data_IF_377352679860
#
_entry.id   IF_377352679860
#
_cell.length_a   1.000
_cell.length_b   1.000
_cell.length_c   1.000
_cell.angle_alpha   90.00
_cell.angle_beta   90.00
_cell.angle_gamma   90.00
#
_symmetry.space_group_name_H-M   'P 1'
#
loop_
_entity.id
_entity.type
_entity.pdbx_description
1 polymer ?
#
# COMPACT_ATOMS: atom_id res chain seq x y z
N UNK A 1 -16.82 -21.36 -14.67
CA UNK A 1 -17.72 -22.76 -14.82
C UNK A 1 -16.47 -23.28 -13.25
N UNK A 2 -17.26 -24.18 -12.62
CA UNK A 2 -16.66 -24.90 -11.86
C UNK A 2 -15.35 -25.58 -12.21
N UNK A 3 -14.61 -26.14 -12.18
CA UNK A 3 -13.72 -27.30 -12.21
C UNK A 3 -14.73 -28.52 -12.23
N UNK A 4 -14.29 -29.43 -13.43
CA UNK A 4 -15.03 -30.87 -13.45
C UNK A 4 -14.39 -31.94 -13.79
N UNK A 5 -12.91 -31.63 -13.74
CA UNK A 5 -11.88 -32.96 -13.48
C UNK A 5 -10.40 -32.06 -12.81
N UNK A 6 -9.84 -33.35 -12.55
CA UNK A 6 -7.94 -32.68 -11.85
C UNK A 6 -7.36 -31.91 -13.35
N UNK A 7 -7.09 -30.52 -12.82
CA UNK A 7 -5.99 -30.21 -14.09
C UNK A 7 -4.87 -29.76 -13.13
N UNK A 8 -3.71 -30.10 -13.69
CA UNK A 8 -2.71 -29.70 -13.02
C UNK A 8 -2.25 -28.43 -13.89
N UNK A 9 -1.68 -27.84 -12.60
CA UNK A 9 -0.89 -26.39 -12.35
C UNK A 9 0.18 -26.05 -12.74
N UNK A 10 0.65 -25.49 -12.88
CA UNK A 10 2.19 -25.25 -13.00
C UNK A 10 2.43 -24.10 -11.50
N UNK A 11 3.37 -24.84 -10.47
CA UNK A 11 3.10 -24.91 -9.36
C UNK A 11 4.74 -24.44 -9.32
N UNK A 12 4.63 -22.58 -9.58
CA UNK A 12 6.49 -21.84 -9.39
C UNK A 12 6.47 -22.11 -8.17
N UNK A 13 7.15 -22.93 -7.46
CA UNK A 13 8.16 -22.90 -6.11
C UNK A 13 8.71 -21.88 -6.12
N UNK A 14 7.81 -21.32 -4.97
CA UNK A 14 9.07 -19.74 -4.34
C UNK A 14 10.37 -19.61 -4.78
N UNK A 15 10.09 -19.09 -6.07
CA UNK A 15 11.72 -18.44 -6.94
C UNK A 15 12.21 -17.40 -6.39
N UNK A 16 13.06 -17.45 -5.94
CA UNK A 16 13.86 -16.33 -5.03
C UNK A 16 13.94 -15.20 -6.44
N UNK A 17 14.14 -15.44 -8.07
CA UNK A 17 14.21 -14.78 -8.88
C UNK A 17 13.04 -15.10 -9.84
N UNK A 18 11.91 -13.91 -9.72
CA UNK A 18 10.72 -13.89 -10.99
C UNK A 18 11.41 -13.06 -12.22
N UNK A 19 10.55 -13.29 -13.48
CA UNK A 19 11.08 -12.56 -14.72
C UNK A 19 9.63 -11.80 -14.65
N UNK A 20 9.66 -10.43 -14.48
CA UNK A 20 8.90 -9.49 -14.85
C UNK A 20 9.00 -8.50 -16.51
N UNK A 21 8.04 -8.19 -17.06
CA UNK A 21 8.23 -7.22 -18.21
C UNK A 21 7.72 -6.12 -17.74
N UNK A 22 8.98 -5.15 -18.52
CA UNK A 22 9.82 -3.65 -17.93
C UNK A 22 8.76 -3.00 -18.75
N UNK A 23 8.08 -2.04 -18.28
CA UNK A 23 7.41 -0.61 -19.10
C UNK A 23 8.44 0.09 -19.95
N UNK A 24 7.59 0.89 -21.23
CA UNK A 24 7.85 1.35 -22.21
C UNK A 24 8.65 2.48 -21.42
N UNK A 25 10.08 2.79 -22.13
CA UNK A 25 10.89 4.10 -21.79
C UNK A 25 11.46 4.09 -20.22
N UNK A 26 11.33 2.52 -19.66
CA UNK A 26 12.28 2.66 -18.58
C UNK A 26 13.44 1.71 -18.47
N UNK A 27 14.09 2.55 -17.38
CA UNK A 27 15.67 1.99 -16.76
C UNK A 27 15.62 1.09 -15.97
N UNK A 28 16.03 0.13 -15.55
CA UNK A 28 15.89 -0.28 -14.25
C UNK A 28 17.53 -0.97 -14.30
N UNK A 29 17.98 -0.70 -12.89
CA UNK A 29 19.59 -0.59 -12.32
C UNK A 29 19.64 -1.83 -11.62
N UNK A 30 20.76 -2.94 -11.70
CA UNK A 30 20.82 -3.68 -10.61
C UNK A 30 20.71 -3.16 -9.48
N UNK A 31 20.61 -4.02 -8.77
CA UNK A 31 20.16 -3.85 -7.51
C UNK A 31 19.09 -2.84 -6.84
N UNK A 32 18.41 -2.14 -7.70
CA UNK A 32 17.24 -0.73 -7.44
C UNK A 32 16.34 -2.00 -7.27
N UNK A 33 15.20 -1.18 -6.21
CA UNK A 33 13.94 -1.26 -5.84
C UNK A 33 12.83 -1.39 -6.93
N UNK A 34 12.38 -2.26 -7.34
CA UNK A 34 11.18 -2.12 -8.86
C UNK A 34 9.74 -2.21 -7.94
N UNK A 35 9.25 -1.49 -8.80
CA UNK A 35 7.93 -0.92 -8.40
C UNK A 35 6.87 -1.38 -9.79
N UNK A 36 5.94 -1.81 -10.08
CA UNK A 36 5.25 -2.07 -10.90
C UNK A 36 4.21 -0.86 -11.07
N UNK A 37 4.22 -0.39 -12.21
CA UNK A 37 3.09 0.75 -12.87
C UNK A 37 1.76 -0.06 -12.56
N UNK A 38 0.52 0.92 -12.95
CA UNK A 38 -0.64 0.74 -12.67
C UNK A 38 -1.03 0.10 -13.80
N UNK A 39 -0.02 0.00 -14.93
CA UNK A 39 -0.45 -1.13 -16.31
C UNK A 39 -0.01 -2.63 -16.24
N UNK A 40 0.63 -2.44 -14.91
CA UNK A 40 1.13 -4.11 -14.76
C UNK A 40 2.66 -4.23 -15.39
N UNK A 41 3.93 -3.08 -15.69
CA UNK A 41 4.87 -3.07 -15.94
C UNK A 41 6.11 -2.82 -14.87
N UNK A 42 6.83 -3.33 -14.79
CA UNK A 42 8.47 -2.99 -13.98
C UNK A 42 8.59 -1.81 -14.13
N UNK A 43 9.34 -0.90 -13.48
CA UNK A 43 9.91 -0.13 -13.57
C UNK A 43 10.22 0.38 -12.33
N UNK A 44 11.72 1.43 -12.65
CA UNK A 44 12.05 1.81 -10.86
C UNK A 44 11.05 2.22 -10.10
N UNK A 45 11.34 2.25 -8.87
CA UNK A 45 9.99 1.58 -7.93
C UNK A 45 9.73 3.48 -7.61
N UNK A 46 8.40 4.02 -7.88
CA UNK A 46 7.89 4.99 -7.10
C UNK A 46 6.93 4.79 -5.79
N UNK A 47 7.29 5.51 -4.85
CA UNK A 47 6.52 5.60 -3.58
C UNK A 47 5.31 5.46 -4.18
N UNK A 48 4.36 4.36 -3.04
CA UNK A 48 2.86 4.07 -3.58
C UNK A 48 2.79 3.17 -4.71
N UNK A 49 3.71 2.53 -5.49
CA UNK A 49 4.02 1.60 -6.57
C UNK A 49 3.74 0.28 -5.79
N UNK A 50 3.22 -0.57 -6.10
CA UNK A 50 3.31 -2.18 -5.38
C UNK A 50 4.74 -2.72 -5.57
N UNK A 51 5.03 -2.85 -5.07
CA UNK A 51 6.84 -3.87 -5.21
C UNK A 51 6.50 -4.85 -5.49
N UNK A 52 7.42 -5.17 -6.49
CA UNK A 52 7.87 -6.50 -7.31
C UNK A 52 9.06 -6.66 -7.02
N UNK A 53 10.25 -6.36 -6.27
CA UNK A 53 11.13 -6.98 -5.76
C UNK A 53 12.40 -6.03 -5.78
N UNK A 54 13.82 -6.85 -5.89
CA UNK A 54 14.92 -6.13 -6.45
C UNK A 54 15.18 -6.37 -7.54
N UNK A 55 16.19 -5.94 -8.41
CA UNK A 55 16.52 -6.24 -9.37
C UNK A 55 17.56 -6.72 -9.39
N UNK A 56 17.74 -7.81 -10.20
CA UNK A 56 18.81 -9.08 -10.11
C UNK A 56 19.88 -8.64 -11.42
N UNK A 57 19.28 -7.98 -12.23
CA UNK A 57 20.18 -7.46 -13.16
C UNK A 57 19.62 -6.12 -13.80
N UNK A 58 20.47 -5.55 -14.80
CA UNK A 58 19.97 -4.15 -15.44
C UNK A 58 19.31 -4.32 -16.73
N UNK A 59 18.48 -3.32 -17.03
CA UNK A 59 17.05 -3.75 -17.95
C UNK A 59 17.10 -2.01 -18.23
N UNK A 60 17.52 -2.05 -19.69
CA UNK A 60 17.06 -0.83 -20.36
C UNK A 60 15.87 -1.21 -21.81
N UNK A 61 14.42 -0.78 -21.39
CA UNK A 61 13.69 -0.44 -22.21
C UNK A 61 13.69 1.19 -22.62
N UNK A 62 14.57 1.75 -22.73
CA UNK A 62 14.29 3.27 -22.34
C UNK A 62 13.51 3.52 -24.39
N UNK A 63 13.93 2.34 -25.18
CA UNK A 63 13.88 3.02 -26.56
C UNK A 63 12.58 1.72 -26.98
N UNK A 64 11.77 0.85 -25.89
CA UNK A 64 11.01 -0.30 -26.50
C UNK A 64 9.76 0.27 -25.88
N UNK A 65 8.42 -0.63 -26.39
CA UNK A 65 7.22 -0.47 -25.94
C UNK A 65 7.07 -1.42 -24.39
N UNK A 66 6.02 -1.53 -24.27
CA UNK A 66 5.99 -2.35 -22.70
C UNK A 66 5.77 -3.77 -23.18
N UNK A 67 6.98 -4.45 -22.08
CA UNK A 67 7.33 -5.71 -22.93
C UNK A 67 8.39 -5.92 -23.66
N UNK A 68 8.63 -5.07 -23.98
CA UNK A 68 9.86 -5.23 -24.82
C UNK A 68 11.04 -5.58 -24.69
N UNK A 69 10.89 -5.98 -23.27
CA UNK A 69 12.45 -6.31 -22.45
C UNK A 69 11.58 -7.00 -21.41
N UNK A 70 12.24 -8.48 -20.09
CA UNK A 70 12.00 -8.43 -19.21
C UNK A 70 13.16 -8.50 -18.43
N UNK A 71 13.09 -8.58 -17.24
CA UNK A 71 14.02 -8.21 -15.91
C UNK A 71 13.83 -9.25 -15.30
N UNK A 72 14.41 -10.03 -14.46
CA UNK A 72 14.54 -10.60 -12.94
C UNK A 72 14.77 -9.95 -12.12
N UNK A 73 14.12 -9.89 -10.79
CA UNK A 73 13.79 -9.95 -9.61
C UNK A 73 13.83 -10.85 -8.00
N UNK A 74 14.45 -10.44 -7.45
CA UNK A 74 14.53 -11.38 -6.16
C UNK A 74 13.27 -10.65 -5.28
N UNK A 75 12.22 -11.99 -5.17
CA UNK A 75 11.09 -11.57 -4.57
C UNK A 75 10.99 -11.58 -2.95
N UNK A 76 11.90 -12.65 -2.86
CA UNK A 76 12.26 -12.92 -1.50
C UNK A 76 14.25 -12.78 -1.09
N UNK A 77 14.02 -12.70 0.48
CA UNK A 77 16.00 -13.00 0.74
C UNK A 77 15.63 -11.97 1.59
N UNK A 78 17.30 -12.14 2.05
CA UNK A 78 17.41 -10.73 3.53
C UNK A 78 19.01 -9.95 2.47
N UNK A 79 18.68 -8.53 2.67
CA UNK A 79 19.78 -7.60 1.78
C UNK A 79 20.09 -6.99 2.14
N UNK A 80 21.30 -6.20 2.00
CA UNK A 80 21.69 -5.10 2.83
C UNK A 80 21.63 -3.54 2.31
N UNK A 81 21.05 -2.69 3.42
CA UNK A 81 21.02 -1.71 2.68
C UNK A 81 21.33 -0.46 3.86
N UNK A 82 21.57 0.93 3.09
CA UNK A 82 21.75 1.97 3.79
C UNK A 82 20.04 2.78 4.30
N UNK A 83 19.87 2.06 5.00
CA UNK A 83 18.66 3.23 5.83
C UNK A 83 19.11 4.61 7.15
N UNK A 84 18.76 5.62 6.40
CA UNK A 84 19.15 6.73 7.51
C UNK A 84 18.64 6.84 8.97
N UNK A 85 18.94 6.98 10.12
CA UNK A 85 18.40 6.79 11.04
C UNK A 85 18.40 5.64 11.62
N UNK A 86 18.69 4.43 11.29
CA UNK A 86 18.40 3.21 11.56
C UNK A 86 19.54 2.81 13.07
N UNK A 87 18.86 2.20 13.94
CA UNK A 87 19.37 1.75 15.27
C UNK A 87 19.35 0.42 15.52
N UNK A 88 19.77 -0.05 16.60
CA UNK A 88 19.72 -1.83 16.69
C UNK A 88 18.33 -2.21 17.65
N UNK A 89 17.91 -0.80 18.16
CA UNK A 89 16.25 -1.02 18.37
C UNK A 89 15.25 -0.93 17.18
N UNK A 90 15.70 -0.78 16.20
CA UNK A 90 14.75 -0.85 15.16
C UNK A 90 14.64 -2.19 14.59
N UNK A 91 14.90 -3.44 15.16
CA UNK A 91 14.56 -4.86 14.49
C UNK A 91 13.40 -5.26 14.60
N UNK A 92 13.31 -5.40 13.23
CA UNK A 92 11.53 -6.04 12.95
C UNK A 92 10.77 -4.80 12.74
N UNK A 93 11.10 -3.47 12.61
CA UNK A 93 10.88 -2.37 12.29
C UNK A 93 10.44 -2.35 10.32
N UNK A 94 9.29 -2.54 9.99
CA UNK A 94 8.81 -2.03 8.67
C UNK A 94 9.94 -1.09 8.16
N UNK A 95 9.83 -1.55 7.03
CA UNK A 95 10.66 -0.11 5.70
C UNK A 95 10.22 0.12 4.99
N UNK A 96 9.66 1.18 4.01
CA UNK A 96 9.36 1.85 2.92
C UNK A 96 10.34 2.57 2.20
N UNK A 97 9.88 2.36 0.67
CA UNK A 97 10.72 2.73 0.12
C UNK A 97 10.07 4.25 -0.56
N UNK A 98 10.92 5.33 -0.73
CA UNK A 98 10.53 6.44 -1.44
C UNK A 98 10.44 6.50 -2.54
N UNK A 99 11.48 5.31 -3.34
CA UNK A 99 11.90 5.70 -4.81
C UNK A 99 13.02 4.32 -5.19
N UNK A 100 13.79 4.19 -5.97
CA UNK A 100 14.51 2.95 -6.35
C UNK A 100 15.79 2.98 -5.50
N UNK A 101 15.95 3.85 -5.13
CA UNK A 101 17.14 3.95 -4.11
C UNK A 101 17.37 3.79 -2.53
N UNK A 102 15.71 5.17 -2.34
CA UNK A 102 15.77 5.77 -0.61
C UNK A 102 14.75 4.78 -0.26
N UNK A 103 15.28 4.43 1.18
CA UNK A 103 14.70 3.71 2.37
C UNK A 103 14.06 5.01 3.23
N UNK A 104 12.97 4.60 4.07
CA UNK A 104 12.30 5.51 5.03
C UNK A 104 12.25 4.44 6.14
N UNK A 105 11.51 5.11 7.96
CA UNK A 105 10.40 4.01 8.26
C UNK A 105 9.19 4.60 8.50
N UNK A 106 9.02 6.05 7.78
CA UNK A 106 8.04 6.92 7.66
C UNK A 106 7.17 6.17 6.29
N UNK A 107 6.08 5.86 6.76
CA UNK A 107 4.74 5.34 5.81
C UNK A 107 3.98 6.25 4.68
N UNK A 108 4.52 7.24 4.91
CA UNK A 108 3.81 8.45 4.33
C UNK A 108 3.84 8.38 2.40
N UNK A 109 3.06 7.73 2.02
CA UNK A 109 2.77 8.04 0.39
C UNK A 109 4.28 6.91 -0.29
N UNK A 110 4.60 5.92 1.11
CA UNK A 110 5.72 4.93 0.65
C UNK A 110 5.52 4.06 0.14
N UNK A 111 6.26 2.48 -0.44
CA UNK A 111 6.05 1.76 -0.71
C UNK A 111 7.02 0.50 0.62
N UNK A 112 6.10 -0.19 1.13
CA UNK A 112 6.38 -1.37 2.34
C UNK A 112 7.11 -2.08 1.13
N UNK A 113 8.39 -2.19 1.32
CA UNK A 113 9.21 -3.26 0.79
C UNK A 113 10.08 -4.54 1.53
N UNK A 114 9.97 -4.57 3.36
CA UNK A 114 10.42 -5.29 3.81
C UNK A 114 10.54 -4.84 5.17
N UNK A 115 10.91 -5.91 6.24
CA UNK A 115 11.59 -5.91 7.68
C UNK A 115 12.81 -5.88 8.44
N UNK A 116 13.43 -4.88 9.02
CA UNK A 116 14.79 -5.05 9.38
C UNK A 116 14.89 -6.57 10.37
N UNK A 117 15.85 -6.97 9.89
CA UNK A 117 16.17 -8.35 10.76
C UNK A 117 17.93 -8.37 11.39
N UNK A 118 18.68 -7.20 10.88
CA UNK A 118 19.58 -6.80 11.44
C UNK A 118 20.42 -5.58 11.48
N UNK A 119 20.60 -4.39 12.06
CA UNK A 119 21.48 -3.25 12.00
C UNK A 119 23.35 -3.89 12.09
N UNK A 120 23.54 -3.97 11.09
CA UNK A 120 25.12 -3.95 11.04
C UNK A 120 25.96 -3.09 11.65
N UNK A 121 25.31 -2.13 11.41
CA UNK A 121 26.09 -0.29 11.91
C UNK A 121 25.06 0.60 11.74
N UNK A 122 25.54 1.51 12.27
CA UNK A 122 24.19 3.07 12.20
C UNK A 122 24.17 3.18 10.57
N UNK A 123 23.06 3.19 10.33
CA UNK A 123 22.61 3.81 9.21
C UNK A 123 22.92 2.53 7.94
N UNK A 124 23.12 1.22 8.96
CA UNK A 124 23.32 -0.09 7.88
C UNK A 124 22.77 -1.18 8.21
N UNK A 125 20.99 -1.80 7.00
CA UNK A 125 20.34 -2.30 8.08
C UNK A 125 20.47 -3.80 6.97
N UNK A 126 20.45 -5.13 7.51
CA UNK A 126 20.01 -6.13 6.80
C UNK A 126 18.58 -6.08 6.95
N UNK A 127 17.89 -6.05 5.65
CA UNK A 127 16.40 -6.22 5.32
C UNK A 127 15.90 -7.29 4.90
N UNK A 128 15.02 -8.43 5.52
CA UNK A 128 14.20 -8.73 4.79
C UNK A 128 12.78 -8.66 3.81
N UNK A 129 12.69 -8.75 2.03
CA UNK A 129 11.60 -8.61 2.01
C UNK A 129 10.54 -9.22 2.49
N UNK A 130 9.53 -8.36 2.53
CA UNK A 130 8.35 -8.95 2.66
C UNK A 130 7.74 -9.75 1.35
N UNK A 131 8.01 -10.95 1.33
CA UNK A 131 6.67 -11.61 0.52
C UNK A 131 5.48 -11.49 1.03
N UNK A 132 4.54 -10.84 0.37
CA UNK A 132 3.26 -11.07 0.86
C UNK A 132 2.50 -12.02 1.81
N UNK A 133 2.54 -12.32 2.85
CA UNK A 133 2.35 -13.38 3.87
C UNK A 133 1.86 -12.52 4.89
N UNK A 134 1.53 -13.68 5.70
CA UNK A 134 -0.21 -13.43 6.74
C UNK A 134 0.56 -12.65 8.28
N UNK A 135 1.74 -12.17 8.15
CA UNK A 135 2.14 -11.28 9.18
C UNK A 135 2.69 -9.77 8.76
N UNK A 136 2.03 -9.51 7.50
CA UNK A 136 2.35 -7.87 7.00
C UNK A 136 1.24 -7.21 8.35
N UNK A 137 2.57 -6.58 8.96
CA UNK A 137 2.05 -5.95 10.00
C UNK A 137 1.37 -4.34 8.87
N UNK A 138 0.11 -3.95 9.54
CA UNK A 138 -0.65 -3.31 8.64
C UNK A 138 -0.24 -1.72 8.97
N UNK A 139 0.20 -1.21 8.70
CA UNK A 139 1.33 0.22 8.86
C UNK A 139 0.30 1.33 9.03
N UNK A 140 0.33 1.92 9.92
CA UNK A 140 -0.18 2.83 10.73
C UNK A 140 0.65 4.64 9.84
N UNK A 141 0.07 5.06 9.46
CA UNK A 141 0.25 6.48 8.88
C UNK A 141 -0.72 7.20 9.75
N UNK A 142 -0.22 8.53 10.49
CA UNK A 142 -0.53 9.58 10.64
C UNK A 142 -0.59 10.67 9.97
N UNK A 143 -1.25 11.41 9.67
CA UNK A 143 -1.89 12.51 8.33
C UNK A 143 -1.92 13.64 9.40
N UNK A 144 -1.60 15.07 9.12
CA UNK A 144 -1.26 16.16 9.74
C UNK A 144 -2.60 16.89 8.77
N UNK A 145 -2.67 16.27 7.29
CA UNK A 145 -3.34 17.10 6.35
C UNK A 145 -4.13 16.36 5.35
N UNK A 146 -4.70 16.82 4.26
CA UNK A 146 -5.63 16.26 3.17
C UNK A 146 -4.64 15.04 2.37
N UNK A 147 -5.31 13.86 1.99
CA UNK A 147 -4.76 12.78 1.26
C UNK A 147 -5.33 11.94 0.21
N UNK A 148 -4.43 11.28 -0.82
CA UNK A 148 -5.01 10.08 -1.49
C UNK A 148 -4.18 9.22 -1.25
N UNK A 149 -5.48 8.16 -1.46
CA UNK A 149 -4.74 6.72 -1.06
C UNK A 149 -4.76 6.18 -2.62
N UNK A 150 -3.58 4.89 -2.89
CA UNK A 150 -3.95 4.41 -4.11
C UNK A 150 -4.21 2.57 -3.76
N UNK A 151 -4.81 1.82 -4.66
CA UNK A 151 -4.81 0.55 -4.29
C UNK A 151 -3.79 -0.36 -3.62
N UNK A 152 -2.47 0.05 -4.14
CA UNK A 152 -1.27 -0.26 -3.50
C UNK A 152 -1.20 -0.46 -2.25
N UNK A 153 -1.91 0.48 -1.24
CA UNK A 153 -1.86 0.92 0.00
C UNK A 153 -3.05 -0.06 0.30
N UNK A 154 -3.59 -1.17 -0.29
CA UNK A 154 -4.33 -1.95 0.47
C UNK A 154 -3.99 -2.65 1.82
N UNK A 155 -4.85 -2.55 2.59
CA UNK A 155 -4.24 -3.25 4.34
C UNK A 155 -3.22 -2.52 5.06
N UNK A 156 -3.74 -0.98 4.76
CA UNK A 156 -2.82 -0.34 5.52
C UNK A 156 -4.08 0.63 6.65
N UNK A 157 -3.37 1.34 7.59
CA UNK A 157 -3.94 1.66 8.52
C UNK A 157 -3.81 3.39 8.89
N UNK A 158 -4.58 4.20 8.52
CA UNK A 158 -4.65 5.61 8.20
C UNK A 158 -5.32 6.46 9.75
N UNK A 159 -4.96 7.74 10.52
CA UNK A 159 -4.93 8.37 11.11
C UNK A 159 -5.26 9.67 11.19
N UNK A 160 -5.73 10.35 11.92
CA UNK A 160 -5.79 12.13 11.91
C UNK A 160 -4.67 12.96 12.76
N UNK A 161 -4.04 11.64 13.64
CA UNK A 161 -3.02 12.23 14.28
C UNK A 161 -2.05 13.39 14.04
N UNK A 162 -1.71 14.89 14.51
CA UNK A 162 -1.15 15.80 14.21
C UNK A 162 -2.17 16.43 13.23
N UNK A 163 -3.51 16.40 12.71
CA UNK A 163 -3.97 17.26 12.42
C UNK A 163 -4.22 18.79 12.95
N UNK A 164 -4.71 20.14 12.69
CA UNK A 164 -5.08 21.64 12.92
C UNK A 164 -6.30 21.47 12.92
N UNK A 165 -7.19 20.71 11.82
CA UNK A 165 -8.54 20.80 11.50
C UNK A 165 -8.81 19.34 10.68
N UNK A 166 -10.28 19.66 10.09
CA UNK A 166 -11.09 18.54 9.28
C UNK A 166 -9.56 18.22 8.23
N UNK A 167 -9.55 16.98 7.93
CA UNK A 167 -8.92 16.31 6.81
C UNK A 167 -9.43 15.08 6.07
N UNK A 168 -9.27 15.07 4.42
CA UNK A 168 -9.98 14.26 3.43
C UNK A 168 -8.98 13.30 3.28
N UNK A 169 -9.39 11.89 3.79
CA UNK A 169 -8.96 10.74 2.94
C UNK A 169 -9.22 10.76 1.63
N UNK A 170 -8.90 10.65 0.60
CA UNK A 170 -9.64 10.36 -0.53
C UNK A 170 -9.05 9.06 -1.08
N UNK A 171 -10.19 8.02 -1.09
CA UNK A 171 -10.04 6.38 -1.61
C UNK A 171 -9.78 6.03 -2.83
N UNK A 172 -9.25 5.40 -3.84
CA UNK A 172 -8.86 5.31 -4.89
C UNK A 172 -10.21 5.04 -5.61
N UNK A 173 -10.08 5.37 -6.92
CA UNK A 173 -11.45 5.50 -8.24
C UNK A 173 -11.44 3.96 -8.56
N UNK A 174 -12.37 3.09 -8.55
CA UNK A 174 -12.84 2.14 -8.80
C UNK A 174 -11.28 0.82 -8.79
N UNK A 175 -11.45 0.37 -7.47
CA UNK A 175 -10.14 -0.13 -6.86
C UNK A 175 -10.58 -1.70 -7.34
N UNK A 176 -9.74 -2.69 -7.28
CA UNK A 176 -10.24 -4.30 -7.22
C UNK A 176 -11.09 -4.81 -6.16
N UNK A 177 -11.93 -5.18 -6.32
CA UNK A 177 -13.07 -5.69 -5.09
C UNK A 177 -12.10 -6.39 -3.71
N UNK A 178 -12.55 -6.41 -2.75
CA UNK A 178 -11.83 -6.48 -1.86
C UNK A 178 -10.74 -5.49 -1.05
N UNK A 179 -9.88 -4.50 -1.92
CA UNK A 179 -9.24 -3.37 -1.69
C UNK A 179 -10.11 -2.96 -0.10
N UNK A 180 -8.87 -2.84 0.84
CA UNK A 180 -9.06 -2.84 2.16
C UNK A 180 -9.04 -1.51 2.53
N UNK A 181 -9.00 -0.78 3.60
CA UNK A 181 -8.34 0.40 4.28
C UNK A 181 -9.31 0.51 5.90
N UNK A 182 -8.24 0.50 6.72
CA UNK A 182 -8.78 1.11 8.16
C UNK A 182 -8.41 2.34 8.77
N UNK A 183 -9.62 3.21 8.97
CA UNK A 183 -9.77 4.56 9.16
C UNK A 183 -9.99 4.79 10.97
N UNK A 184 -9.03 5.03 11.68
CA UNK A 184 -8.65 5.33 13.11
C UNK A 184 -8.64 7.01 13.46
N UNK A 185 -9.72 7.60 14.25
CA UNK A 185 -9.49 8.68 14.50
C UNK A 185 -8.18 8.93 16.05
N UNK A 186 -7.64 10.09 15.81
CA UNK A 186 -6.88 9.98 16.63
C UNK A 186 -6.26 11.44 17.36
N UNK A 187 -7.11 12.56 16.56
CA UNK A 187 -7.08 14.05 16.72
C UNK A 187 -8.35 14.30 16.85
N UNK A 188 -9.18 14.66 17.91
CA UNK A 188 -10.82 15.09 18.04
C UNK A 188 -11.23 16.32 16.88
N UNK A 189 -11.07 15.42 15.71
CA UNK A 189 -11.24 16.62 14.50
C UNK A 189 -11.97 15.37 13.39
N UNK A 190 -12.74 16.33 12.43
CA UNK A 190 -13.25 15.56 11.68
C UNK A 190 -12.26 14.68 10.26
N UNK A 191 -12.15 13.33 10.56
CA UNK A 191 -11.25 12.42 9.73
C UNK A 191 -12.80 12.68 8.53
N UNK A 192 -12.72 13.07 7.44
CA UNK A 192 -13.35 12.65 5.89
C UNK A 192 -12.92 11.38 5.31
N UNK A 193 -14.29 10.79 4.70
CA UNK A 193 -13.70 9.57 3.73
C UNK A 193 -14.26 9.80 2.74
N UNK A 194 -14.12 10.01 1.47
CA UNK A 194 -14.21 9.90 0.03
C UNK A 194 -14.11 9.11 -0.67
N UNK A 195 -15.22 8.16 -1.16
CA UNK A 195 -14.91 7.54 -1.97
C UNK A 195 -14.29 6.90 -3.51
N UNK A 196 -13.80 7.82 -3.70
CA UNK A 196 -13.72 8.43 -5.18
C UNK A 196 -14.79 9.26 -6.29
N UNK A 197 -14.41 9.46 -7.13
CA UNK A 197 -15.77 10.63 -7.99
C UNK A 197 -16.24 9.53 -8.46
N UNK A 198 -18.26 9.49 -8.14
CA UNK A 198 -19.12 8.75 -8.49
C UNK A 198 -18.80 7.27 -7.64
N UNK A 199 -18.14 7.31 -6.61
CA UNK A 199 -18.55 6.34 -5.44
C UNK A 199 -19.31 6.73 -4.47
N UNK A 200 -20.04 5.35 -3.49
CA UNK A 200 -20.46 6.21 -2.20
C UNK A 200 -19.87 5.20 -0.95
N UNK A 201 -20.20 5.09 -0.10
CA UNK A 201 -19.80 4.60 1.10
C UNK A 201 -21.08 4.00 2.47
N UNK A 202 -21.21 2.94 1.97
CA UNK A 202 -21.92 1.60 3.17
C UNK A 202 -21.48 1.81 4.04
N UNK A 203 -22.17 2.54 5.35
CA UNK A 203 -21.76 2.77 6.64
C UNK A 203 -23.28 2.13 7.70
N UNK A 204 -22.93 1.24 8.45
CA UNK A 204 -24.49 0.59 9.81
C UNK A 204 -25.74 0.93 8.57
N UNK A 205 -25.58 0.77 7.56
CA UNK A 205 -26.80 0.24 6.75
C UNK A 205 -27.53 1.43 5.66
N UNK A 206 -26.53 2.17 5.55
CA UNK A 206 -27.03 3.61 4.79
C UNK A 206 -25.88 3.63 3.85
N UNK A 207 -26.20 4.06 2.44
CA UNK A 207 -25.38 4.59 1.77
C UNK A 207 -25.17 6.43 1.56
N UNK A 208 -24.26 6.74 1.28
CA UNK A 208 -24.18 8.31 0.96
C UNK A 208 -24.40 8.59 -0.69
N UNK A 209 -24.86 9.60 -0.44
CA UNK A 209 -24.63 10.25 -2.21
C UNK A 209 -23.04 10.04 -3.02
N UNK A 210 -23.69 9.84 -4.08
CA UNK A 210 -22.31 9.49 -5.11
C UNK A 210 -21.14 11.08 -4.87
N UNK A 211 -20.03 11.04 -4.50
CA UNK A 211 -19.27 11.74 -4.07
C UNK A 211 -19.61 12.77 -2.94
N UNK A 212 -20.03 12.17 -2.08
CA UNK A 212 -19.95 12.32 -0.65
C UNK A 212 -18.92 11.70 -0.12
N UNK A 213 -18.98 11.88 1.63
CA UNK A 213 -17.97 11.78 2.27
C UNK A 213 -18.91 11.29 3.50
N UNK A 214 -18.27 9.74 3.96
CA UNK A 214 -18.28 9.34 5.64
C UNK A 214 -17.53 9.88 6.41
N UNK A 215 -17.54 10.68 7.98
CA UNK A 215 -16.77 11.35 8.51
C UNK A 215 -16.59 10.08 9.98
N UNK A 216 -15.44 10.32 10.46
CA UNK A 216 -14.86 9.92 11.76
C UNK A 216 -14.09 10.59 12.82
N UNK A 217 -15.13 11.45 13.82
CA UNK A 217 -14.90 12.45 14.65
C UNK A 217 -14.23 12.33 15.92
N UNK A 218 -14.52 11.14 16.29
CA UNK A 218 -14.51 11.44 17.72
C UNK A 218 -12.93 10.51 18.46
N UNK A 219 -11.70 11.02 19.12
CA UNK A 219 -10.68 9.75 19.48
C UNK A 219 -11.67 8.46 19.69
N UNK A 220 -10.57 7.51 19.05
CA UNK A 220 -10.86 5.72 19.14
C UNK A 220 -12.00 5.49 18.51
N UNK A 221 -13.07 6.02 17.84
CA UNK A 221 -13.75 6.05 16.98
C UNK A 221 -13.13 5.12 15.56
N UNK A 222 -13.32 4.32 14.96
CA UNK A 222 -13.07 3.92 13.64
C UNK A 222 -13.82 2.79 12.33
N UNK A 223 -13.67 3.38 11.57
CA UNK A 223 -13.99 2.31 10.52
C UNK A 223 -13.13 1.53 9.37
N UNK A 224 -13.45 0.37 8.99
CA UNK A 224 -13.18 -0.43 8.04
C UNK A 224 -13.41 -0.10 7.08
N UNK A 225 -13.07 0.04 5.85
CA UNK A 225 -13.88 -0.10 4.37
C UNK A 225 -13.54 -1.37 3.59
N UNK A 226 -14.54 -1.57 2.76
CA UNK A 226 -13.61 -3.13 1.80
C UNK A 226 -14.20 -2.50 0.50
N UNK A 227 -13.90 -2.21 -0.80
CA UNK A 227 -14.57 -2.26 -1.80
C UNK A 227 -15.24 -2.65 -2.59
N UNK A 228 -16.43 -2.59 -2.92
CA UNK A 228 -17.47 -3.83 -3.26
C UNK A 228 -17.01 -4.49 -4.56
N UNK A 229 -16.67 -3.27 -5.29
CA UNK A 229 -15.91 -4.01 -7.04
C UNK A 229 -16.84 -2.98 -8.02
N UNK A 230 -17.98 -2.32 -7.23
CA UNK A 230 -18.30 -1.72 -8.40
C UNK A 230 -18.64 0.09 -8.28
N UNK A 231 -17.18 0.39 -7.72
CA UNK A 231 -17.18 1.87 -7.54
C UNK A 231 -17.56 2.14 -6.26
N UNK A 232 -17.85 1.30 -5.21
CA UNK A 232 -18.50 1.90 -4.18
C UNK A 232 -17.80 0.91 -3.08
N UNK A 233 -17.84 2.08 -1.79
CA UNK A 233 -17.03 0.93 -0.38
C UNK A 233 -18.12 0.48 0.69
N UNK A 234 -17.89 -0.21 1.50
CA UNK A 234 -18.58 -1.12 2.59
C UNK A 234 -17.67 -1.16 3.45
N UNK A 235 -18.53 -0.50 4.65
CA UNK A 235 -17.86 -0.55 5.95
C UNK A 235 -17.93 -2.13 6.62
N UNK A 236 -16.97 -3.04 6.69
CA UNK A 236 -17.26 -4.11 6.98
C UNK A 236 -17.22 -4.09 9.13
N UNK A 237 -16.53 -2.91 9.45
CA UNK A 237 -16.47 -2.98 10.95
C UNK A 237 -16.23 -1.30 11.03
N UNK A 238 -17.31 -1.04 12.36
CA UNK A 238 -17.20 0.37 12.84
C UNK A 238 -17.47 0.52 14.24
N UNK A 239 -16.44 1.61 14.86
CA UNK A 239 -17.28 1.80 16.21
C UNK A 239 -17.39 3.04 16.10
N UNK A 240 -18.35 3.93 16.49
CA UNK A 240 -18.47 5.07 17.02
C UNK A 240 -18.91 4.59 18.70
N UNK A 241 -18.55 6.39 19.15
CA UNK A 241 -19.30 6.55 20.56
C UNK A 241 -20.93 6.34 20.23
N UNK A 242 -21.59 6.44 21.82
CA UNK A 242 -23.06 6.63 21.92
C UNK A 242 -23.74 7.76 21.21
N UNK A 243 -22.82 8.56 20.03
CA UNK A 243 -23.83 9.21 20.06
C UNK A 243 -23.78 9.70 18.72
N UNK A 244 -23.49 8.17 17.63
CA UNK A 244 -23.81 8.66 15.89
C UNK A 244 -22.32 8.44 15.06
N UNK A 245 -21.20 8.89 15.80
CA UNK A 245 -20.35 9.91 15.13
C UNK A 245 -19.74 9.68 14.26
N UNK A 246 -20.32 8.37 13.50
CA UNK A 246 -19.53 8.16 11.69
C UNK A 246 -21.23 8.31 10.91
N UNK A 247 -20.90 9.63 10.57
CA UNK A 247 -22.08 10.02 9.50
C UNK A 247 -21.89 9.87 8.41
N UNK A 248 -23.16 9.85 7.51
CA UNK A 248 -23.06 9.97 6.25
C UNK A 248 -23.46 11.25 5.61
N UNK A 249 -22.00 11.85 4.74
CA UNK A 249 -22.80 13.41 4.18
C UNK A 249 -24.16 12.79 3.60
N UNK A 250 -25.15 13.19 3.37
CA UNK A 250 -26.44 13.67 2.64
C UNK A 250 -26.08 14.06 0.96
#
# INVERSE_FOLDING_TARGET
MALTANRELDHYVDQELRTVPVAAAARIYKGALVGVNSAGYARPLVGGDPAAGIAYEAGDNSAGGNGGLSVRVYTMGDFGFTLSGATVADFGRPVYAVDDETLSFDPGGRTLIGTVRDVVQANEIVMRLTSGGPFAVSPISHHASSFTLTFGQSGTVHTNLGAAGAIVATLPQSPPKGTTFKFVCMADLELRLAPGAAGGIYVKGAKQADNKYASVTDIGDFVELVADGNGDWVATASISGADGDIAVEA
#
